data_IF_413025130072
#
_entry.id   IF_413025130072
#
_cell.length_a   1.000
_cell.length_b   1.000
_cell.length_c   1.000
_cell.angle_alpha   90.00
_cell.angle_beta   90.00
_cell.angle_gamma   90.00
#
_symmetry.space_group_name_H-M   'P 1'
#
loop_
_entity.id
_entity.type
_entity.pdbx_description
1 polymer ?
#
# COMPACT_ATOMS: atom_id res chain seq x y z
N UNK A 1 -7.78 12.31 3.03
CA UNK A 1 -8.32 10.78 2.01
C UNK A 1 -7.14 9.96 2.24
N UNK A 2 -6.88 9.64 3.54
CA UNK A 2 -5.28 8.47 3.85
C UNK A 2 -5.36 7.62 2.94
N UNK A 3 -6.19 6.85 2.33
CA UNK A 3 -6.05 6.04 1.51
C UNK A 3 -5.99 5.82 0.03
N UNK A 4 -5.53 7.06 -0.41
CA UNK A 4 -5.67 7.67 -2.18
C UNK A 4 -4.16 6.97 -2.40
N UNK A 5 -4.15 5.71 -2.78
CA UNK A 5 -2.92 5.32 -2.68
C UNK A 5 -1.85 6.00 -4.45
N UNK A 6 -2.99 6.28 -5.30
CA UNK A 6 -2.51 6.50 -6.76
C UNK A 6 -2.09 7.85 -6.91
N UNK A 7 -2.27 9.08 -5.88
CA UNK A 7 -2.47 10.01 -5.93
C UNK A 7 -1.37 10.78 -4.89
N UNK A 8 -0.81 11.73 -4.96
CA UNK A 8 0.12 12.48 -4.14
C UNK A 8 -0.67 13.60 -3.49
N UNK A 9 -0.91 13.96 -1.77
CA UNK A 9 -1.71 14.94 -1.57
C UNK A 9 -1.21 16.48 -1.73
N UNK A 10 0.05 16.73 -1.12
CA UNK A 10 0.56 18.29 -1.74
C UNK A 10 1.97 17.92 -2.21
N UNK A 11 1.96 19.00 -3.01
CA UNK A 11 3.72 19.30 -3.14
C UNK A 11 4.26 20.48 -3.46
N UNK A 12 5.15 20.99 -2.44
CA UNK A 12 5.73 22.35 -2.15
C UNK A 12 6.76 22.56 -2.91
N UNK A 13 7.11 23.24 -3.87
CA UNK A 13 8.37 23.34 -5.02
C UNK A 13 9.49 24.29 -4.03
N UNK A 14 10.11 24.11 -3.82
CA UNK A 14 11.49 25.08 -3.52
C UNK A 14 12.34 25.84 -4.06
N UNK A 15 12.88 26.69 -3.44
CA UNK A 15 13.62 27.36 -4.80
C UNK A 15 15.01 27.25 -5.38
N UNK A 16 15.34 26.18 -4.36
CA UNK A 16 16.42 25.29 -5.06
C UNK A 16 16.23 24.47 -6.09
N UNK A 17 15.37 24.34 -6.52
CA UNK A 17 14.48 23.12 -7.54
C UNK A 17 14.13 21.75 -7.37
N UNK A 18 14.31 21.90 -5.97
CA UNK A 18 13.71 20.47 -4.96
C UNK A 18 12.55 21.18 -4.86
N UNK A 19 11.77 20.22 -3.81
CA UNK A 19 10.64 19.89 -3.56
C UNK A 19 10.29 19.19 -1.88
N UNK A 20 9.53 19.85 -1.58
CA UNK A 20 8.76 18.92 -0.40
C UNK A 20 7.40 18.08 -0.82
N UNK A 21 7.41 16.77 -0.67
CA UNK A 21 5.82 15.89 -0.96
C UNK A 21 5.31 15.67 0.48
N UNK A 22 3.90 16.09 0.25
CA UNK A 22 3.11 15.57 1.82
C UNK A 22 2.48 14.64 1.51
N UNK A 23 2.76 13.50 2.43
CA UNK A 23 1.87 12.42 2.49
C UNK A 23 0.65 12.49 3.86
N UNK A 24 -0.26 12.92 3.92
CA UNK A 24 -1.13 13.30 4.71
C UNK A 24 -2.18 12.28 5.19
N UNK A 25 -1.91 11.57 6.49
CA UNK A 25 -3.22 10.62 6.92
C UNK A 25 -4.11 11.36 8.05
N UNK A 26 -4.82 11.58 7.62
CA UNK A 26 -6.21 12.07 8.46
C UNK A 26 -6.63 11.32 10.19
N UNK A 27 -6.39 9.56 10.03
CA UNK A 27 -6.71 9.36 10.91
C UNK A 27 -5.72 9.28 12.27
N UNK A 28 -6.78 8.92 13.37
CA UNK A 28 -6.05 9.15 14.51
C UNK A 28 -5.27 8.00 14.72
N UNK A 29 -4.45 7.68 15.99
CA UNK A 29 -3.59 6.66 16.21
C UNK A 29 -4.38 4.90 16.51
N UNK A 30 -5.78 5.14 16.87
CA UNK A 30 -6.13 4.08 17.05
C UNK A 30 -6.87 3.41 15.89
N UNK A 31 -7.40 4.26 14.99
CA UNK A 31 -7.85 3.83 13.39
C UNK A 31 -6.52 3.24 12.51
N UNK A 32 -5.39 4.14 12.84
CA UNK A 32 -4.36 3.27 12.02
C UNK A 32 -3.73 2.02 12.87
N UNK A 33 -4.12 1.69 14.43
CA UNK A 33 -3.76 0.59 14.79
C UNK A 33 -4.98 -0.78 14.65
N UNK A 34 -6.24 -0.37 13.86
CA UNK A 34 -7.23 -1.10 13.72
C UNK A 34 -7.15 -2.66 12.93
N UNK A 35 -5.98 -2.48 12.04
CA UNK A 35 -5.40 -3.03 10.60
C UNK A 35 -4.13 -3.03 10.53
N UNK A 36 -3.06 -3.38 11.19
CA UNK A 36 -1.38 -2.89 11.37
C UNK A 36 -0.96 -2.91 9.96
N UNK A 37 -1.41 -4.05 9.61
CA UNK A 37 -0.56 -4.44 7.99
C UNK A 37 -1.12 -3.71 6.86
N UNK A 38 -2.51 -2.91 6.85
CA UNK A 38 -3.38 -2.72 5.91
C UNK A 38 -2.62 -0.91 5.97
N UNK A 39 -2.54 -0.59 6.86
CA UNK A 39 -2.01 0.77 7.40
C UNK A 39 -0.47 0.77 6.88
N UNK A 40 0.24 -0.26 7.14
CA UNK A 40 1.54 0.03 6.68
C UNK A 40 1.95 -0.12 5.37
N UNK A 41 0.94 -0.98 4.52
CA UNK A 41 0.99 -1.23 3.34
C UNK A 41 0.33 0.00 2.57
N UNK A 42 -0.56 0.84 3.22
CA UNK A 42 -0.84 1.69 2.18
C UNK A 42 0.03 2.71 2.48
N UNK A 43 0.68 2.89 3.73
CA UNK A 43 1.31 4.39 4.04
C UNK A 43 2.54 4.33 3.29
N UNK A 44 3.18 2.93 3.04
CA UNK A 44 4.65 2.93 2.54
C UNK A 44 4.10 2.81 1.36
N UNK A 45 3.04 2.48 0.26
CA UNK A 45 2.89 2.43 -1.30
C UNK A 45 3.04 4.09 -1.67
N UNK A 46 2.17 4.69 -0.57
CA UNK A 46 2.09 6.82 -0.40
C UNK A 46 3.04 7.17 -0.74
N UNK A 47 4.24 6.37 0.40
CA UNK A 47 5.74 7.51 -0.09
C UNK A 47 6.53 6.89 -1.06
N UNK A 48 5.59 5.51 -1.12
CA UNK A 48 6.94 5.39 -2.59
C UNK A 48 6.64 5.93 -3.93
N UNK A 49 5.12 6.33 -3.93
CA UNK A 49 4.60 7.12 -4.89
C UNK A 49 5.27 8.71 -4.56
N UNK A 50 5.38 9.06 -3.47
CA UNK A 50 5.59 10.40 -3.80
C UNK A 50 6.82 10.80 -3.95
N UNK A 51 7.97 9.32 -3.97
CA UNK A 51 9.65 9.17 -4.15
C UNK A 51 9.37 9.40 -5.97
N UNK A 52 8.09 8.72 -6.43
CA UNK A 52 8.49 8.87 -8.16
C UNK A 52 7.84 9.86 -8.32
N UNK A 53 7.30 10.67 -7.56
CA UNK A 53 6.61 11.88 -8.00
C UNK A 53 8.33 12.98 -8.08
N UNK A 54 9.09 12.81 -6.91
CA UNK A 54 10.08 13.82 -6.46
C UNK A 54 11.38 13.42 -7.70
N UNK A 55 10.99 12.09 -8.24
CA UNK A 55 11.90 11.63 -8.73
C UNK A 55 11.90 12.68 -10.42
N UNK A 56 10.65 12.27 -10.66
CA UNK A 56 10.30 12.51 -11.91
C UNK A 56 10.15 13.97 -12.49
N UNK A 57 9.57 14.85 -11.17
CA UNK A 57 9.21 16.22 -11.47
C UNK A 57 10.80 17.23 -11.12
N UNK A 58 11.55 16.84 -10.17
CA UNK A 58 12.29 17.73 -9.31
C UNK A 58 13.68 16.70 -9.54
N UNK A 59 14.02 15.86 -9.68
CA UNK A 59 15.11 14.76 -9.79
C UNK A 59 15.56 14.73 -9.18
N UNK A 60 14.66 14.23 -8.16
CA UNK A 60 15.14 13.55 -6.88
C UNK A 60 15.01 14.56 -5.44
N UNK A 61 15.44 15.66 -6.52
CA UNK A 61 15.60 16.71 -5.47
C UNK A 61 14.81 17.00 -4.36
N UNK A 62 15.06 16.87 -3.15
CA UNK A 62 13.88 17.39 -2.01
C UNK A 62 13.32 16.37 -0.54
N UNK A 63 12.76 16.11 -0.21
CA UNK A 63 12.02 15.13 0.66
C UNK A 63 10.42 15.15 0.74
N UNK A 64 9.98 13.53 1.86
CA UNK A 64 8.70 13.43 1.80
C UNK A 64 8.47 13.61 2.84
N UNK A 65 7.51 14.00 3.85
CA UNK A 65 7.08 14.13 4.62
C UNK A 65 5.42 13.29 5.05
N UNK A 66 5.20 12.61 5.80
CA UNK A 66 4.06 11.62 6.00
C UNK A 66 3.71 12.46 7.78
N UNK A 67 2.68 13.71 7.09
CA UNK A 67 2.10 14.17 7.91
C UNK A 67 0.64 13.68 8.65
N UNK A 68 0.47 13.82 10.08
CA UNK A 68 -0.31 13.01 10.73
C UNK A 68 -0.61 14.24 11.75
N UNK A 69 -2.02 14.53 12.26
CA UNK A 69 -2.29 15.13 13.41
C UNK A 69 -2.81 14.72 14.70
N UNK A 70 -2.30 13.05 14.90
CA UNK A 70 -1.90 12.21 15.68
C UNK A 70 -0.49 11.77 15.69
N UNK A 71 0.20 11.39 17.32
CA UNK A 71 1.23 10.38 16.98
C UNK A 71 1.04 9.40 16.19
N UNK A 72 1.81 8.80 15.22
CA UNK A 72 2.05 7.42 14.64
C UNK A 72 2.43 6.58 15.60
N UNK A 73 1.78 5.62 15.16
CA UNK A 73 1.89 3.95 15.84
C UNK A 73 3.37 4.16 15.87
N UNK A 74 4.18 3.00 16.68
CA UNK A 74 5.60 3.13 16.34
C UNK A 74 5.90 2.31 14.92
N UNK A 75 5.20 1.08 14.73
CA UNK A 75 4.87 -0.12 13.83
C UNK A 75 5.04 0.95 12.21
N UNK A 76 4.18 2.10 12.55
CA UNK A 76 3.89 2.72 10.93
C UNK A 76 5.31 3.95 10.94
N UNK A 77 5.44 4.32 12.31
CA UNK A 77 6.72 5.28 12.35
C UNK A 77 7.67 5.05 11.65
N UNK A 78 8.08 3.35 12.05
CA UNK A 78 9.41 2.65 11.04
C UNK A 78 9.42 2.21 10.19
N UNK A 79 8.04 1.72 9.66
CA UNK A 79 7.05 1.21 8.31
C UNK A 79 7.84 3.06 7.08
N UNK A 80 7.23 3.94 7.51
CA UNK A 80 7.15 5.27 6.71
C UNK A 80 8.72 5.63 6.45
N UNK A 81 9.53 5.98 7.74
CA UNK A 81 10.76 5.92 8.16
C UNK A 81 11.89 5.24 6.79
N UNK A 82 11.71 3.53 6.70
CA UNK A 82 12.37 2.74 6.02
C UNK A 82 11.68 3.01 4.45
N UNK A 83 10.44 3.47 4.29
CA UNK A 83 10.53 4.13 3.14
C UNK A 83 10.96 5.28 2.24
N UNK A 84 11.60 5.99 3.36
CA UNK A 84 12.27 7.01 2.79
C UNK A 84 11.39 8.55 3.47
N UNK A 85 10.42 8.41 4.23
CA UNK A 85 9.67 9.96 4.37
C UNK A 85 10.29 10.16 5.59
N UNK A 86 9.90 11.51 6.07
CA UNK A 86 10.32 11.88 7.00
C UNK A 86 8.73 12.00 8.08
N UNK A 87 8.62 12.21 9.34
CA UNK A 87 7.42 12.78 9.93
C UNK A 87 6.70 13.85 10.17
N UNK A 88 6.31 14.22 9.95
CA UNK A 88 5.75 15.87 10.04
C UNK A 88 4.29 16.26 10.97
N UNK A 89 4.36 16.92 11.36
CA UNK A 89 2.83 17.57 12.24
C UNK A 89 1.69 17.71 11.23
N UNK A 90 0.58 18.01 11.16
CA UNK A 90 -0.49 18.61 10.53
C UNK A 90 -0.28 19.54 9.56
N UNK A 91 0.49 20.79 10.05
CA UNK A 91 0.77 21.78 9.57
C UNK A 91 2.04 21.81 8.12
N UNK A 92 2.40 20.43 8.57
CA UNK A 92 3.74 20.00 7.64
C UNK A 92 5.59 20.40 8.05
N UNK A 93 5.24 20.17 9.41
CA UNK A 93 6.57 21.30 10.14
C UNK A 93 7.10 19.41 10.87
N UNK A 94 8.31 19.45 10.23
CA UNK A 94 9.27 18.41 10.35
C UNK A 94 9.36 17.66 11.67
N UNK A 95 9.14 16.82 12.13
CA UNK A 95 9.01 16.63 14.08
C UNK A 95 10.55 14.86 13.89
N UNK A 96 10.31 14.57 13.19
CA UNK A 96 11.30 13.11 13.23
C UNK A 96 12.51 13.34 12.06
N UNK A 97 13.74 13.48 12.25
CA UNK A 97 14.75 12.97 10.55
C UNK A 97 15.21 11.20 11.31
N UNK A 98 14.37 10.41 10.35
CA UNK A 98 15.48 9.46 10.30
C UNK A 98 16.72 8.91 10.31
N UNK A 99 17.61 8.25 10.40
CA UNK A 99 18.67 7.35 10.08
C UNK A 99 18.15 7.04 8.76
N UNK A 100 19.19 7.20 7.35
CA UNK A 100 18.55 6.80 6.19
C UNK A 100 17.71 5.62 6.36
N UNK A 101 17.40 5.46 4.93
CA UNK A 101 16.39 4.23 4.51
C UNK A 101 16.95 2.96 4.08
N UNK A 102 16.10 1.96 5.59
CA UNK A 102 16.52 0.89 4.99
C UNK A 102 15.88 -0.28 4.37
N UNK A 103 16.27 -1.72 4.10
CA UNK A 103 15.04 -1.93 3.40
C UNK A 103 13.98 -2.33 3.63
N UNK A 104 12.77 -2.25 2.52
CA UNK A 104 11.59 -1.92 2.85
C UNK A 104 10.98 -3.70 2.73
N UNK A 105 11.70 -4.67 2.19
CA UNK A 105 10.80 -5.94 1.51
C UNK A 105 10.09 -6.52 2.65
N UNK A 106 11.30 -6.68 3.77
CA UNK A 106 10.45 -7.07 4.82
C UNK A 106 9.31 -6.76 5.78
N UNK A 107 9.56 -5.52 5.87
CA UNK A 107 8.40 -4.75 6.52
C UNK A 107 7.05 -4.58 5.50
N UNK A 108 6.79 -5.39 4.39
CA UNK A 108 5.90 -5.18 3.50
C UNK A 108 5.41 -6.89 3.58
N UNK A 109 6.53 -7.56 2.91
CA UNK A 109 5.83 -8.89 3.54
C UNK A 109 5.36 -9.25 4.65
N UNK A 110 5.74 -8.41 5.89
CA UNK A 110 5.00 -9.07 6.62
C UNK A 110 4.05 -7.91 6.46
N UNK A 111 3.61 -7.24 6.30
CA UNK A 111 2.56 -6.60 6.00
C UNK A 111 1.03 -6.92 5.37
N UNK A 112 1.32 -7.34 4.36
CA UNK A 112 0.51 -8.39 3.35
C UNK A 112 0.35 -9.86 3.84
N UNK A 113 1.31 -10.17 4.66
CA UNK A 113 1.07 -11.20 5.65
C UNK A 113 -0.11 -11.37 6.84
N UNK A 114 0.45 -10.56 7.31
CA UNK A 114 -0.76 -9.83 8.12
C UNK A 114 -2.19 -9.37 8.03
N UNK A 115 -2.61 -9.27 6.70
CA UNK A 115 -3.42 -8.23 6.19
C UNK A 115 -4.14 -9.60 5.40
N UNK A 116 -3.54 -10.90 4.75
CA UNK A 116 -4.06 -11.84 4.38
C UNK A 116 -4.52 -12.64 5.56
N UNK A 117 -3.81 -12.62 6.51
CA UNK A 117 -4.65 -13.33 7.69
C UNK A 117 -5.65 -12.49 8.54
N UNK A 118 -5.98 -11.37 8.21
CA UNK A 118 -6.61 -10.54 9.13
C UNK A 118 -8.35 -10.74 8.19
N UNK A 119 -7.78 -10.63 6.94
CA UNK A 119 -9.27 -10.39 5.63
C UNK A 119 -9.41 -11.98 5.86
N UNK A 120 -8.89 -13.45 5.74
CA UNK A 120 -9.17 -14.28 6.22
C UNK A 120 -9.59 -15.05 7.26
N UNK A 121 -9.12 -14.60 8.60
CA UNK A 121 -10.34 -13.94 10.16
C UNK A 121 -11.59 -13.36 9.38
N UNK A 122 -11.69 -12.17 8.69
CA UNK A 122 -12.86 -11.67 8.84
C UNK A 122 -14.13 -12.25 8.22
N UNK A 123 -13.49 -12.96 6.93
CA UNK A 123 -14.68 -13.87 6.73
C UNK A 123 -15.08 -15.01 6.96
N UNK A 124 -14.13 -15.45 8.02
CA UNK A 124 -14.66 -16.75 8.45
C UNK A 124 -13.69 -17.84 7.86
N UNK A 125 -12.76 -17.77 6.75
CA UNK A 125 -12.66 -19.02 5.71
C UNK A 125 -11.71 -19.77 6.53
N UNK A 126 -11.44 -21.34 6.14
CA UNK A 126 -10.61 -21.84 6.82
C UNK A 126 -9.46 -21.73 6.26
N UNK A 127 -9.20 -21.30 5.23
CA UNK A 127 -7.94 -21.73 3.99
C UNK A 127 -8.39 -20.35 3.33
N UNK A 128 -7.00 -19.94 2.91
CA UNK A 128 -6.62 -18.43 2.20
C UNK A 128 -7.43 -18.54 0.90
N UNK A 129 -7.28 -19.82 0.26
CA UNK A 129 -7.86 -20.21 -1.20
C UNK A 129 -9.36 -20.29 -1.04
N UNK A 130 -10.11 -20.79 -0.05
CA UNK A 130 -11.96 -20.14 0.59
C UNK A 130 -11.91 -18.24 0.15
N UNK A 131 -10.98 -18.47 1.51
CA UNK A 131 -11.40 -16.36 1.95
C UNK A 131 -11.10 -15.97 0.09
N UNK A 132 -10.11 -16.03 -0.50
CA UNK A 132 -10.07 -15.54 -2.05
C UNK A 132 -11.40 -15.61 -2.77
N UNK A 133 -11.81 -16.79 -3.02
CA UNK A 133 -12.87 -16.97 -3.61
C UNK A 133 -14.29 -16.03 -2.80
N UNK A 134 -14.52 -16.26 -1.81
CA UNK A 134 -15.28 -15.07 -1.13
C UNK A 134 -15.08 -13.59 -1.49
N UNK A 135 -14.01 -12.95 -1.12
CA UNK A 135 -13.81 -12.14 -0.82
C UNK A 135 -14.02 -11.37 -2.51
N UNK A 136 -13.16 -12.27 -3.46
CA UNK A 136 -13.51 -11.77 -4.72
C UNK A 136 -15.13 -11.79 -5.73
N UNK A 137 -15.84 -12.99 -4.97
CA UNK A 137 -17.43 -13.01 -5.77
C UNK A 137 -17.73 -12.02 -5.01
N UNK A 138 -17.94 -11.46 -3.68
CA UNK A 138 -17.86 -10.40 -3.04
C UNK A 138 -17.68 -9.03 -3.86
N UNK A 139 -16.42 -8.74 -3.78
CA UNK A 139 -16.48 -7.48 -5.28
C UNK A 139 -17.11 -7.50 -6.30
N UNK A 140 -17.44 -8.60 -6.93
CA UNK A 140 -17.77 -9.09 -8.05
C UNK A 140 -19.49 -8.12 -7.98
N UNK A 141 -19.71 -8.43 -7.07
CA UNK A 141 -21.68 -8.25 -6.85
C UNK A 141 -21.88 -6.66 -6.98
N UNK A 142 -20.89 -5.98 -6.21
CA UNK A 142 -20.55 -4.29 -6.57
C UNK A 142 -19.42 -3.73 -6.39
N UNK A 143 -19.57 -2.67 -7.74
CA UNK A 143 -18.13 -1.88 -8.00
C UNK A 143 -17.99 -0.98 -6.53
N UNK A 144 -16.85 -0.76 -6.67
CA UNK A 144 -16.30 0.91 -5.54
C UNK A 144 -15.93 1.83 -6.45
N UNK A 145 -16.89 3.01 -6.13
CA UNK A 145 -16.12 4.10 -7.12
C UNK A 145 -15.09 4.25 -6.77
N UNK A 146 -13.51 4.41 -7.45
CA UNK A 146 -11.94 4.74 -7.38
C UNK A 146 -12.24 6.41 -6.32
N UNK A 147 -12.92 7.32 -6.80
CA UNK A 147 -12.81 8.82 -6.70
C UNK A 147 -13.45 9.45 -5.71
N UNK A 148 -14.99 8.17 -5.71
CA UNK A 148 -16.26 8.47 -4.50
C UNK A 148 -15.30 7.93 -3.34
N UNK A 149 -14.91 6.83 -3.28
CA UNK A 149 -14.48 5.99 -2.18
C UNK A 149 -12.94 5.31 -2.28
N UNK A 150 -12.04 6.19 -2.60
CA UNK A 150 -11.15 5.50 -2.64
C UNK A 150 -10.30 4.68 -0.97
N UNK A 151 -10.91 4.94 0.36
CA UNK A 151 -11.00 4.52 1.10
C UNK A 151 -11.10 2.68 0.96
N UNK A 152 -12.40 2.51 0.82
CA UNK A 152 -13.20 1.62 0.27
C UNK A 152 -12.59 0.64 -0.84
N UNK A 153 -12.21 1.07 -1.67
CA UNK A 153 -11.18 0.87 -3.17
C UNK A 153 -10.06 0.01 -2.86
N UNK A 154 -9.20 1.27 -1.89
CA UNK A 154 -8.10 0.45 -2.22
C UNK A 154 -8.10 0.03 -1.17
N UNK A 155 -8.88 -0.65 -0.03
CA UNK A 155 -8.83 -1.61 1.08
C UNK A 155 -9.05 -2.60 0.50
N UNK A 156 -10.22 -2.86 -0.43
CA UNK A 156 -10.75 -3.81 -1.20
C UNK A 156 -9.37 -4.36 -2.12
N UNK A 157 -8.60 -3.50 -2.92
CA UNK A 157 -7.50 -4.25 -3.77
C UNK A 157 -6.80 -4.59 -3.32
N UNK A 158 -6.00 -4.24 -2.08
CA UNK A 158 -5.00 -4.83 -1.19
C UNK A 158 -5.33 -5.53 -0.42
N UNK A 159 -6.20 -5.99 -0.03
CA UNK A 159 -7.16 -7.21 0.81
C UNK A 159 -6.80 -8.43 -0.10
N UNK A 160 -7.45 -8.17 -1.31
CA UNK A 160 -7.37 -9.67 -2.94
C UNK A 160 -5.96 -9.45 -2.73
N UNK A 161 -5.15 -8.68 -2.87
CA UNK A 161 -3.79 -8.89 -3.47
C UNK A 161 -2.45 -9.30 -2.38
N UNK A 162 -3.31 -9.01 -0.91
CA UNK A 162 -2.60 -10.17 0.19
C UNK A 162 -3.04 -11.36 0.19
N UNK A 163 -4.57 -11.35 0.06
CA UNK A 163 -4.80 -13.12 -0.47
C UNK A 163 -4.16 -13.94 -0.89
N UNK A 164 -3.96 -13.13 -2.47
CA UNK A 164 -3.22 -13.73 -4.04
C UNK A 164 -1.65 -13.80 -3.32
N UNK A 165 -1.00 -12.97 -2.46
CA UNK A 165 0.16 -13.00 -2.20
C UNK A 165 0.45 -14.42 -1.23
N UNK A 166 -0.48 -14.85 -0.16
CA UNK A 166 0.10 -15.54 0.55
C UNK A 166 -0.48 -17.05 -0.12
N UNK A 167 -1.15 -16.83 -1.38
CA UNK A 167 -0.98 -18.33 -2.06
C UNK A 167 -0.23 -18.72 -3.41
N UNK A 168 0.82 -16.86 -3.15
CA UNK A 168 1.71 -17.42 -4.18
C UNK A 168 3.54 -17.72 -3.30
N UNK A 169 3.38 -17.91 -2.12
CA UNK A 169 4.35 -18.86 -0.79
C UNK A 169 4.89 -19.78 -1.44
N UNK A 170 4.05 -20.85 -1.65
CA UNK A 170 4.39 -22.15 -1.79
C UNK A 170 5.04 -21.92 -3.05
N UNK A 171 5.25 -21.34 -4.27
CA UNK A 171 5.70 -21.15 -5.13
C UNK A 171 7.15 -20.02 -4.77
N UNK A 172 7.37 -19.78 -3.77
CA UNK A 172 8.52 -18.91 -3.16
C UNK A 172 8.17 -17.48 -3.73
N UNK A 173 7.00 -17.27 -3.59
CA UNK A 173 6.60 -15.44 -3.92
C UNK A 173 7.34 -14.78 -2.45
N UNK A 174 7.73 -13.62 -2.78
CA UNK A 174 8.20 -12.51 -2.12
C UNK A 174 8.06 -11.53 -2.72
N UNK A 175 7.06 -10.37 -1.95
CA UNK A 175 6.71 -9.30 -2.27
C UNK A 175 8.21 -7.99 -1.90
N UNK A 176 7.99 -7.78 -3.39
CA UNK A 176 9.27 -6.62 -3.96
C UNK A 176 8.60 -5.21 -4.50
N UNK A 177 9.26 -3.91 -4.34
CA UNK A 177 9.00 -2.92 -4.40
C UNK A 177 8.68 -2.91 -6.31
N UNK A 178 8.28 -2.38 -7.03
CA UNK A 178 7.89 -2.10 -8.59
C UNK A 178 7.49 -0.96 -9.21
N UNK A 179 8.03 -0.30 -10.16
CA UNK A 179 7.67 1.30 -10.35
C UNK A 179 6.98 1.13 -11.30
N UNK A 180 5.78 0.11 -11.48
CA UNK A 180 5.66 0.07 -12.76
C UNK A 180 3.64 0.24 -12.66
N UNK A 181 3.68 0.42 -11.46
CA UNK A 181 1.89 0.11 -10.83
C UNK A 181 1.69 1.67 -9.87
N UNK A 182 0.48 1.82 -9.85
CA UNK A 182 -0.21 2.90 -8.85
C UNK A 182 -0.08 2.27 -7.18
N UNK A 183 -0.12 0.79 -7.40
CA UNK A 183 0.01 0.45 -5.57
C UNK A 183 1.47 -0.65 -6.06
N UNK A 184 2.47 -0.04 -5.80
CA UNK A 184 3.84 -0.29 -5.99
C UNK A 184 4.57 -1.58 -6.00
N UNK A 185 3.71 -2.56 -6.02
CA UNK A 185 3.71 -3.85 -5.17
C UNK A 185 4.10 -4.71 -6.35
N UNK A 186 4.97 -5.88 -6.09
CA UNK A 186 4.80 -6.87 -7.13
C UNK A 186 5.23 -8.55 -6.21
N UNK A 187 4.65 -9.58 -6.79
CA UNK A 187 5.29 -10.96 -6.26
C UNK A 187 6.32 -11.41 -7.42
N UNK A 188 7.94 -12.01 -6.71
CA UNK A 188 8.64 -12.24 -7.43
C UNK A 188 8.34 -13.77 -6.99
N UNK A 189 8.97 -14.40 -8.01
CA UNK A 189 8.97 -15.85 -7.51
C UNK A 189 9.93 -16.24 -7.52
N UNK A 190 10.67 -17.42 -7.09
CA UNK A 190 11.98 -18.38 -7.27
C UNK A 190 12.32 -18.71 -8.41
N UNK A 191 11.23 -18.42 -9.33
CA UNK A 191 11.64 -18.52 -11.39
C UNK A 191 12.11 -17.29 -11.27
N UNK A 192 12.10 -16.06 -10.62
CA UNK A 192 12.40 -14.77 -11.39
C UNK A 192 11.09 -13.84 -12.08
N UNK A 193 10.26 -15.00 -12.17
CA UNK A 193 8.98 -14.10 -12.61
C UNK A 193 8.55 -13.43 -11.54
N UNK A 194 7.21 -12.48 -12.46
CA UNK A 194 6.82 -11.27 -11.69
C UNK A 194 5.28 -11.08 -11.74
N UNK A 195 4.91 -11.36 -10.31
CA UNK A 195 2.83 -11.68 -10.62
C UNK A 195 2.76 -9.79 -9.94
N UNK A 196 1.79 -9.24 -10.16
CA UNK A 196 1.29 -7.54 -9.84
C UNK A 196 -0.30 -7.81 -9.71
N UNK A 197 -0.42 -8.91 -8.60
CA UNK A 197 -1.74 -8.95 -8.46
C UNK A 197 -2.83 -7.88 -8.00
N UNK A 198 -2.41 -6.38 -7.61
CA UNK A 198 -3.11 -5.46 -7.72
C UNK A 198 -3.58 -4.83 -9.14
N UNK A 199 -3.41 -5.39 -10.20
CA UNK A 199 -3.59 -5.23 -11.32
C UNK A 199 -5.17 -5.73 -11.66
N UNK A 200 -5.07 -6.83 -10.98
CA UNK A 200 -6.28 -8.32 -11.46
C UNK A 200 -7.33 -7.71 -10.53
N UNK A 201 -6.96 -7.08 -9.04
CA UNK A 201 -7.95 -7.25 -8.32
C UNK A 201 -8.13 -5.56 -8.41
N UNK A 202 -7.74 -4.58 -9.15
CA UNK A 202 -8.37 -2.91 -9.28
C UNK A 202 -9.59 -3.23 -10.67
N UNK A 203 -9.00 -4.67 -11.14
CA UNK A 203 -10.09 -4.94 -12.62
C UNK A 203 -11.35 -6.00 -11.86
N UNK A 204 -11.28 -6.53 -10.77
CA UNK A 204 -12.20 -7.34 -10.22
C UNK A 204 -13.29 -5.90 -9.24
N UNK A 205 -12.22 -5.00 -8.84
CA UNK A 205 -13.33 -3.93 -7.80
C UNK A 205 -13.67 -3.09 -8.57
N UNK A 206 -13.38 -2.74 -9.81
CA UNK A 206 -14.00 -2.01 -10.87
C UNK A 206 -15.13 -2.71 -11.61
N UNK A 207 -15.28 -3.87 -11.55
CA UNK A 207 -16.23 -4.94 -12.01
C UNK A 207 -15.79 -5.17 -14.15
N UNK A 208 -14.64 -4.89 -14.19
CA UNK A 208 -14.41 -5.04 -15.56
C UNK A 208 -13.08 -6.19 -15.64
N UNK A 209 -13.01 -6.76 -14.52
CA UNK A 209 -12.44 -8.56 -14.94
C UNK A 209 -13.15 -9.68 -15.23
N UNK A 210 -12.82 -10.56 -16.33
CA UNK A 210 -13.67 -11.58 -16.78
C UNK A 210 -13.83 -12.69 -15.37
N UNK A 211 -14.20 -14.07 -15.44
CA UNK A 211 -14.00 -14.84 -14.32
C UNK A 211 -12.79 -15.07 -13.75
N UNK A 212 -11.81 -14.22 -14.56
CA UNK A 212 -10.19 -15.23 -13.90
C UNK A 212 -9.77 -14.64 -12.24
N UNK A 213 -9.65 -15.39 -11.56
CA UNK A 213 -9.56 -15.79 -10.79
C UNK A 213 -8.05 -15.20 -10.39
N UNK A 214 -7.94 -14.63 -9.26
CA UNK A 214 -6.15 -13.82 -8.85
C UNK A 214 -5.53 -15.16 -8.54
N UNK A 215 -5.92 -16.44 -7.76
CA UNK A 215 -5.51 -17.71 -7.99
C UNK A 215 -4.74 -18.54 -9.25
N UNK A 216 -5.13 -17.82 -10.47
CA UNK A 216 -4.33 -18.31 -11.53
C UNK A 216 -3.46 -17.48 -11.92
N UNK A 217 -3.01 -16.36 -10.87
CA UNK A 217 -2.26 -15.56 -11.92
C UNK A 217 -0.54 -15.72 -10.59
N UNK A 218 -1.39 -15.79 -9.52
CA UNK A 218 0.00 -16.30 -7.96
C UNK A 218 -0.08 -17.62 -7.55
#
# INVERSE_FOLDING_TARGET
MWARVHKVDRVRPKPDGGAIVLVEDERNAAAMARVPGLSTVIAVARVLNARRVLEAKFGGKGEIRYATAASLPAFLQDAVTRAGANVSDASGERIVIPSSPAAISSVIDNGFVELAHHVRKNVGAPTVVAALAIVEAERRKATIDREAQPAAYWTAVLELAALAGELSRSRGGRWVETADMPVPFAIRFATGELAMPAKLAQRIVDGTADETSLAATT
#
